data_IF_864106905509
#
_entry.id   IF_864106905509
#
_cell.length_a   1.000
_cell.length_b   1.000
_cell.length_c   1.000
_cell.angle_alpha   90.00
_cell.angle_beta   90.00
_cell.angle_gamma   90.00
#
_symmetry.space_group_name_H-M   'P 1'
#
loop_
_entity.id
_entity.type
_entity.pdbx_description
1 polymer ?
#
# COMPACT_ATOMS: atom_id res chain seq x y z
N UNK A 1 8.37 48.52 -22.63
CA UNK A 1 8.75 47.62 -21.35
C UNK A 1 8.29 47.33 -20.58
N UNK A 2 6.83 48.17 -20.17
CA UNK A 2 5.86 47.78 -19.00
C UNK A 2 5.05 47.09 -19.75
N UNK A 3 4.41 46.88 -20.71
CA UNK A 3 3.45 45.82 -21.28
C UNK A 3 4.36 44.63 -21.51
N UNK A 4 5.72 44.48 -22.06
CA UNK A 4 6.22 42.94 -21.89
C UNK A 4 6.59 42.10 -20.87
N UNK A 5 6.33 42.88 -19.85
CA UNK A 5 6.85 42.58 -18.50
C UNK A 5 5.54 42.00 -17.79
N UNK A 6 4.46 43.19 -18.49
CA UNK A 6 2.56 42.61 -17.53
C UNK A 6 2.54 41.22 -19.04
N UNK A 7 3.01 40.93 -20.00
CA UNK A 7 2.40 39.58 -20.84
C UNK A 7 3.37 38.71 -20.31
N UNK A 8 4.47 38.95 -19.87
CA UNK A 8 5.42 37.89 -19.38
C UNK A 8 5.17 37.26 -18.82
N UNK A 9 4.60 38.09 -17.53
CA UNK A 9 4.01 37.58 -15.94
C UNK A 9 2.56 36.89 -16.28
N UNK A 10 1.80 37.15 -17.37
CA UNK A 10 0.58 36.65 -18.18
C UNK A 10 0.30 35.17 -18.61
N UNK A 11 1.68 34.83 -19.52
CA UNK A 11 2.32 33.83 -19.77
C UNK A 11 2.71 32.74 -18.65
N UNK A 12 3.28 33.28 -17.82
CA UNK A 12 4.03 32.67 -16.81
C UNK A 12 2.67 32.15 -15.98
N UNK A 13 1.47 32.88 -15.75
CA UNK A 13 0.53 32.28 -15.26
C UNK A 13 -0.46 31.60 -16.44
N UNK A 14 -0.11 30.89 -16.80
CA UNK A 14 -0.98 30.41 -18.24
C UNK A 14 -1.77 30.77 -18.64
N UNK A 15 -2.05 32.38 -18.73
CA UNK A 15 -3.21 33.43 -19.19
C UNK A 15 -3.25 33.44 -20.35
N UNK A 16 -4.30 33.54 -21.29
CA UNK A 16 -4.36 34.22 -22.39
C UNK A 16 -4.05 35.81 -22.75
N UNK A 17 -3.13 35.95 -23.68
CA UNK A 17 -2.87 36.81 -24.01
C UNK A 17 -3.44 37.58 -25.31
N UNK A 18 -4.16 39.07 -25.03
CA UNK A 18 -4.08 40.27 -26.21
C UNK A 18 -3.06 40.91 -27.03
N UNK A 19 -2.74 40.63 -27.95
CA UNK A 19 -1.30 41.49 -28.15
C UNK A 19 -1.83 42.09 -29.58
N UNK A 20 -1.52 43.16 -29.99
CA UNK A 20 -1.65 44.07 -31.38
C UNK A 20 -0.51 43.52 -32.11
N UNK A 21 -0.73 42.81 -33.50
CA UNK A 21 0.02 41.82 -34.13
C UNK A 21 1.29 42.96 -35.18
N UNK A 22 1.61 43.94 -34.49
CA UNK A 22 2.28 44.79 -35.44
C UNK A 22 3.67 44.66 -34.78
N UNK A 23 4.03 44.13 -33.92
CA UNK A 23 5.38 43.84 -33.57
C UNK A 23 5.86 42.67 -33.79
N UNK A 24 7.28 42.19 -34.03
CA UNK A 24 7.97 40.91 -33.95
C UNK A 24 8.41 40.23 -32.66
N UNK A 25 8.17 41.25 -31.64
CA UNK A 25 8.40 40.51 -30.34
C UNK A 25 6.76 40.08 -30.09
N UNK A 26 6.21 40.98 -30.18
CA UNK A 26 4.43 40.52 -29.84
C UNK A 26 3.96 38.56 -30.71
N UNK A 27 4.47 38.75 -31.98
CA UNK A 27 4.19 37.47 -32.43
C UNK A 27 5.21 36.53 -31.80
N UNK A 28 6.51 36.75 -31.12
CA UNK A 28 7.33 35.81 -31.01
C UNK A 28 6.65 35.37 -29.27
N UNK A 29 5.74 35.85 -28.85
CA UNK A 29 5.66 36.26 -27.69
C UNK A 29 4.26 35.07 -27.69
N UNK A 30 3.16 35.45 -28.93
CA UNK A 30 2.04 34.16 -28.76
C UNK A 30 2.55 33.04 -29.49
N UNK A 31 3.40 33.01 -29.81
CA UNK A 31 3.94 31.84 -30.48
C UNK A 31 4.63 30.96 -29.07
N UNK A 32 5.12 31.69 -28.18
CA UNK A 32 5.50 31.30 -26.97
C UNK A 32 4.48 31.35 -25.97
N UNK A 33 3.46 31.30 -25.60
CA UNK A 33 2.20 31.30 -25.32
C UNK A 33 2.00 30.16 -25.76
N UNK A 34 1.25 30.11 -26.86
CA UNK A 34 0.75 28.40 -27.55
C UNK A 34 1.85 27.47 -27.22
N UNK A 35 2.79 27.23 -27.42
CA UNK A 35 4.14 26.31 -26.70
C UNK A 35 3.66 26.07 -25.48
N UNK A 36 3.55 26.97 -24.76
CA UNK A 36 3.68 26.68 -23.27
C UNK A 36 2.26 26.05 -22.77
N UNK A 37 1.33 26.11 -23.60
CA UNK A 37 0.15 25.74 -23.32
C UNK A 37 -0.04 24.42 -24.32
N UNK A 38 0.46 24.28 -25.33
CA UNK A 38 0.40 22.83 -25.30
C UNK A 38 1.61 21.72 -25.09
N UNK A 39 2.54 22.59 -24.14
CA UNK A 39 3.31 21.81 -23.18
C UNK A 39 2.59 21.38 -22.01
N UNK A 40 1.52 22.15 -21.37
CA UNK A 40 1.04 22.35 -20.41
C UNK A 40 -0.08 21.04 -20.24
N UNK A 41 -0.79 20.89 -21.66
CA UNK A 41 -1.96 20.23 -21.81
C UNK A 41 -1.58 18.73 -22.24
N UNK A 42 -0.37 18.85 -22.76
CA UNK A 42 0.26 17.34 -23.08
C UNK A 42 0.93 16.88 -21.53
N UNK A 43 1.73 17.69 -21.12
CA UNK A 43 1.81 17.09 -19.86
C UNK A 43 0.68 16.07 -18.73
N UNK A 44 -0.14 17.06 -18.73
CA UNK A 44 -1.41 17.23 -17.94
C UNK A 44 -2.29 15.49 -18.37
N UNK A 45 -2.36 15.67 -20.05
CA UNK A 45 -2.80 14.16 -20.66
C UNK A 45 -2.01 13.46 -20.76
N UNK A 46 -0.17 13.44 -20.74
CA UNK A 46 0.50 11.91 -20.24
C UNK A 46 0.14 11.61 -18.76
N UNK A 47 -0.26 12.51 -17.78
CA UNK A 47 -0.16 12.63 -15.88
C UNK A 47 -1.49 11.75 -16.12
N UNK A 48 -2.38 11.90 -16.70
CA UNK A 48 -3.58 11.63 -16.54
C UNK A 48 -3.80 10.40 -16.99
N UNK A 49 -3.05 9.82 -18.54
CA UNK A 49 -2.98 8.50 -19.39
C UNK A 49 -2.24 7.83 -18.30
N UNK A 50 -1.20 7.94 -17.20
CA UNK A 50 -0.35 7.11 -16.11
C UNK A 50 -0.60 6.97 -15.14
N UNK A 51 -1.85 7.85 -14.70
CA UNK A 51 -2.85 7.28 -13.76
C UNK A 51 -3.93 6.42 -13.92
N UNK A 52 -4.25 6.55 -15.30
CA UNK A 52 -5.42 5.37 -15.01
C UNK A 52 -4.70 4.41 -16.05
N UNK A 53 -3.33 4.36 -16.29
CA UNK A 53 -3.14 2.57 -16.65
C UNK A 53 -2.24 1.66 -15.19
N UNK A 54 -1.67 2.88 -14.18
CA UNK A 54 -1.22 2.71 -13.25
C UNK A 54 -2.68 1.80 -12.34
N UNK A 55 -3.58 2.62 -12.25
CA UNK A 55 -4.67 1.89 -11.52
C UNK A 55 -5.29 0.74 -12.18
N UNK A 56 -5.35 0.45 -13.56
CA UNK A 56 -5.74 -0.41 -13.98
C UNK A 56 -4.61 -1.61 -14.01
N UNK A 57 -3.84 -1.75 -14.13
CA UNK A 57 -2.50 -2.64 -13.44
C UNK A 57 -2.50 -3.03 -12.28
N UNK A 58 -2.88 -2.32 -10.91
CA UNK A 58 -3.04 -2.36 -9.41
C UNK A 58 -4.34 -3.36 -9.98
N UNK A 59 -5.83 -2.95 -10.40
CA UNK A 59 -6.69 -3.68 -10.62
C UNK A 59 -6.88 -4.91 -11.29
N UNK A 60 -6.24 -4.75 -12.03
CA UNK A 60 -6.04 -5.99 -12.37
C UNK A 60 -4.88 -7.19 -11.93
N UNK A 61 -4.04 -7.02 -11.42
CA UNK A 61 -3.29 -7.94 -10.29
C UNK A 61 -4.16 -8.05 -9.13
N UNK A 62 -4.92 -7.20 -8.17
CA UNK A 62 -5.71 -7.90 -7.53
C UNK A 62 -6.69 -8.88 -7.43
N UNK A 63 -7.22 -8.95 -8.51
CA UNK A 63 -8.12 -9.81 -9.49
C UNK A 63 -7.26 -10.80 -9.97
N UNK A 64 -6.21 -10.51 -10.19
CA UNK A 64 -5.40 -11.91 -10.46
C UNK A 64 -5.15 -12.82 -9.05
N UNK A 65 -4.47 -11.73 -7.54
CA UNK A 65 -4.08 -12.12 -6.52
C UNK A 65 -5.38 -12.61 -5.50
N UNK A 66 -6.55 -12.36 -6.20
CA UNK A 66 -7.80 -12.75 -5.39
C UNK A 66 -7.95 -14.27 -6.25
N UNK A 67 -7.93 -14.55 -6.97
CA UNK A 67 -8.39 -15.81 -7.87
C UNK A 67 -7.39 -16.72 -7.45
N UNK A 68 -6.29 -16.74 -7.25
CA UNK A 68 -5.00 -17.09 -6.88
C UNK A 68 -5.14 -17.71 -4.99
N UNK A 69 -5.66 -16.79 -4.86
CA UNK A 69 -5.91 -16.94 -3.03
C UNK A 69 -7.30 -17.84 -3.16
N UNK A 70 -8.19 -17.80 -3.95
CA UNK A 70 -9.19 -18.00 -3.82
C UNK A 70 -9.10 -19.99 -4.43
N UNK A 71 -8.86 -20.20 -5.26
CA UNK A 71 -8.23 -21.38 -5.67
C UNK A 71 -7.45 -22.46 -5.00
N UNK A 72 -6.24 -21.36 -4.09
CA UNK A 72 -5.37 -22.33 -2.92
C UNK A 72 -6.24 -22.67 -1.87
N UNK A 73 -7.39 -21.56 -1.41
CA UNK A 73 -8.60 -21.81 -0.04
C UNK A 73 -9.49 -22.96 -0.67
N UNK A 74 -10.01 -23.08 -1.51
CA UNK A 74 -10.85 -23.65 -2.02
C UNK A 74 -10.31 -25.74 -2.61
N UNK A 75 -8.74 -25.45 -2.57
CA UNK A 75 -7.62 -26.93 -2.73
C UNK A 75 -7.48 -27.19 -1.37
N UNK A 76 -7.04 -26.33 -0.56
CA UNK A 76 -7.01 -26.94 1.20
C UNK A 76 -8.24 -27.67 1.83
N UNK A 77 -9.48 -26.69 1.73
CA UNK A 77 -10.34 -27.00 1.86
C UNK A 77 -11.11 -28.62 1.41
N UNK A 78 -10.98 -28.81 -0.03
CA UNK A 78 -11.02 -30.01 -0.45
C UNK A 78 -10.45 -31.11 -0.20
N UNK A 79 -9.06 -31.12 0.10
CA UNK A 79 -8.26 -31.74 0.90
C UNK A 79 -8.38 -32.24 2.04
N UNK A 80 -8.69 -31.41 2.92
CA UNK A 80 -9.23 -31.03 4.54
C UNK A 80 -10.39 -31.93 4.51
N UNK A 81 -11.56 -31.84 3.69
CA UNK A 81 -12.21 -32.51 3.69
C UNK A 81 -12.28 -34.52 2.99
N UNK A 82 -11.73 -34.52 2.14
CA UNK A 82 -10.51 -35.75 1.55
C UNK A 82 -10.30 -36.35 2.57
N UNK A 83 -9.43 -36.16 3.51
CA UNK A 83 -8.83 -36.47 4.32
C UNK A 83 -9.69 -36.58 5.96
N UNK A 84 -10.50 -36.27 6.35
CA UNK A 84 -11.87 -36.27 6.80
C UNK A 84 -12.40 -37.20 6.63
N UNK A 85 -13.18 -37.16 5.16
CA UNK A 85 -13.86 -38.41 4.73
C UNK A 85 -13.10 -39.81 4.97
N UNK A 86 -11.98 -39.89 4.43
CA UNK A 86 -10.83 -41.37 4.41
C UNK A 86 -11.04 -41.57 6.47
N UNK A 87 -10.52 -40.36 7.17
CA UNK A 87 -10.90 -41.04 8.69
C UNK A 87 -12.18 -41.74 8.97
N UNK A 88 -13.19 -40.88 8.96
CA UNK A 88 -14.72 -41.64 8.61
C UNK A 88 -14.68 -42.85 8.16
N UNK A 89 -14.45 -42.90 7.16
CA UNK A 89 -14.60 -44.47 6.39
C UNK A 89 -13.73 -45.62 7.03
N UNK A 90 -12.53 -45.04 7.35
CA UNK A 90 -11.23 -45.90 8.18
C UNK A 90 -11.42 -45.91 9.97
N UNK A 91 -12.24 -45.35 10.32
CA UNK A 91 -12.30 -44.75 12.26
C UNK A 91 -11.71 -46.44 12.50
N UNK A 92 -12.44 -47.55 12.44
CA UNK A 92 -12.62 -48.75 13.05
C UNK A 92 -10.84 -49.38 12.95
N UNK A 93 -10.39 -49.13 11.90
CA UNK A 93 -8.67 -49.29 11.67
C UNK A 93 -7.56 -48.87 11.55
N UNK A 94 -7.92 -47.44 12.17
CA UNK A 94 -7.31 -46.55 12.36
C UNK A 94 -6.62 -46.85 14.07
N UNK A 95 -5.49 -46.56 14.22
CA UNK A 95 -4.69 -46.44 15.76
C UNK A 95 -5.29 -44.95 16.23
N UNK A 96 -4.87 -44.97 17.29
CA UNK A 96 -5.12 -43.35 18.14
C UNK A 96 -4.09 -42.66 17.46
N UNK A 97 -2.75 -43.24 17.14
CA UNK A 97 -1.39 -41.90 16.58
C UNK A 97 -1.98 -41.98 15.37
N UNK A 98 -2.44 -42.29 14.66
CA UNK A 98 -2.70 -42.38 12.81
C UNK A 98 -3.75 -41.28 13.03
N UNK A 99 -5.07 -41.17 13.94
CA UNK A 99 -6.22 -40.56 13.57
C UNK A 99 -5.57 -38.97 14.36
N UNK A 100 -5.29 -38.97 15.30
CA UNK A 100 -4.38 -37.93 15.97
C UNK A 100 -3.49 -37.21 14.80
N UNK A 101 -2.78 -37.70 14.20
CA UNK A 101 -1.77 -37.47 13.19
C UNK A 101 -2.83 -36.59 11.76
N UNK A 102 -3.61 -37.43 11.58
CA UNK A 102 -4.52 -37.17 10.55
C UNK A 102 -5.57 -35.75 11.24
N UNK A 103 -5.73 -35.57 12.12
CA UNK A 103 -6.61 -34.43 12.77
C UNK A 103 -5.41 -33.42 12.79
N UNK A 104 -4.55 -33.41 13.27
CA UNK A 104 -3.46 -32.36 13.19
C UNK A 104 -3.50 -31.92 11.58
N UNK A 105 -3.23 -32.90 11.12
CA UNK A 105 -2.68 -32.35 9.85
C UNK A 105 -4.14 -31.89 8.94
N UNK A 106 -5.14 -32.11 9.45
CA UNK A 106 -6.88 -31.16 8.72
C UNK A 106 -6.84 -29.89 9.51
N UNK A 107 -6.13 -29.74 10.63
CA UNK A 107 -6.45 -28.45 11.76
C UNK A 107 -5.50 -27.57 11.09
N UNK A 108 -4.05 -27.70 10.84
CA UNK A 108 -3.08 -27.15 10.35
C UNK A 108 -3.94 -26.37 8.50
N UNK A 109 -3.98 -27.38 7.98
CA UNK A 109 -5.05 -26.69 6.63
C UNK A 109 -5.71 -25.99 6.85
N UNK A 110 -6.73 -26.17 7.85
CA UNK A 110 -8.12 -25.41 8.06
C UNK A 110 -7.38 -23.79 8.30
N UNK A 111 -6.52 -23.84 9.10
CA UNK A 111 -5.94 -22.49 9.55
C UNK A 111 -5.02 -21.86 8.67
N UNK A 112 -4.19 -22.51 7.45
CA UNK A 112 -4.01 -22.18 6.27
C UNK A 112 -4.83 -21.83 5.66
N UNK A 113 -6.22 -22.32 5.24
CA UNK A 113 -7.10 -21.74 4.69
C UNK A 113 -7.64 -20.04 5.50
N UNK A 114 -7.90 -20.32 6.43
CA UNK A 114 -8.55 -19.51 6.89
C UNK A 114 -7.62 -17.93 7.35
N UNK A 115 -6.14 -18.18 7.10
CA UNK A 115 -4.82 -17.10 7.19
C UNK A 115 -4.95 -16.58 5.53
N UNK A 116 -5.31 -17.31 4.16
CA UNK A 116 -5.19 -16.98 2.83
C UNK A 116 -6.66 -16.50 2.87
N UNK A 117 -7.74 -16.10 3.65
CA UNK A 117 -9.27 -15.82 3.44
C UNK A 117 -8.87 -14.17 4.20
N UNK A 118 -8.06 -14.38 5.27
CA UNK A 118 -7.80 -13.26 5.76
C UNK A 118 -6.92 -12.17 4.38
N UNK A 119 -6.14 -12.62 4.23
CA UNK A 119 -5.13 -11.89 3.06
C UNK A 119 -5.75 -11.46 2.05
N UNK A 120 -6.76 -12.49 1.62
CA UNK A 120 -7.78 -12.08 -0.04
C UNK A 120 -8.77 -10.98 0.94
N UNK A 121 -9.49 -11.10 1.81
CA UNK A 121 -10.22 -9.98 2.65
C UNK A 121 -9.38 -8.72 2.59
N UNK A 122 -7.77 -8.53 2.60
CA UNK A 122 -6.90 -7.68 2.86
C UNK A 122 -6.95 -6.89 1.54
N UNK A 123 -6.63 -7.68 0.75
CA UNK A 123 -6.33 -7.38 -0.68
C UNK A 123 -6.77 -6.72 -1.45
N UNK A 124 -8.64 -7.42 -1.19
CA UNK A 124 -10.01 -6.63 -1.86
C UNK A 124 -10.65 -5.89 -1.17
N UNK A 125 -10.04 -5.27 -0.06
CA UNK A 125 -10.43 -3.85 0.17
C UNK A 125 -10.14 -2.84 -0.68
N UNK A 126 -10.79 -1.49 -0.34
CA UNK A 126 -10.36 -0.43 -1.68
C UNK A 126 -9.47 0.39 -0.83
N UNK A 127 -8.22 0.18 -2.57
CA UNK A 127 -7.14 0.70 -1.93
C UNK A 127 -7.02 2.05 -1.55
N UNK A 128 -8.21 3.17 -1.46
CA UNK A 128 -8.43 4.70 -0.78
C UNK A 128 -9.08 4.14 0.48
N UNK A 129 -8.86 4.85 1.14
CA UNK A 129 -9.48 5.23 2.25
C UNK A 129 -10.90 6.03 1.80
N UNK A 130 -11.34 5.91 0.68
CA UNK A 130 -12.48 6.82 0.36
C UNK A 130 -12.66 8.27 1.48
N UNK A 131 -13.52 7.80 2.04
CA UNK A 131 -14.01 9.63 3.19
C UNK A 131 -13.27 9.33 4.49
N UNK A 132 -12.79 8.55 4.85
CA UNK A 132 -11.76 7.98 5.66
C UNK A 132 -10.65 8.69 6.29
N UNK A 133 -10.20 8.71 7.37
CA UNK A 133 -8.98 9.23 7.82
C UNK A 133 -7.78 7.75 8.00
N UNK A 134 -6.89 8.68 7.54
CA UNK A 134 -5.57 7.56 7.84
C UNK A 134 -5.69 6.36 9.45
N UNK A 135 -6.05 7.31 10.04
CA UNK A 135 -6.31 6.68 11.27
C UNK A 135 -7.43 5.76 11.60
N UNK A 136 -8.62 6.36 10.88
CA UNK A 136 -9.74 5.36 10.91
C UNK A 136 -9.72 4.49 10.54
N UNK A 137 -8.72 4.14 8.89
CA UNK A 137 -8.69 3.08 8.17
C UNK A 137 -7.44 2.22 8.80
N UNK A 138 -6.49 2.64 9.58
CA UNK A 138 -5.56 1.52 10.68
C UNK A 138 -6.72 0.83 11.62
N UNK A 139 -7.33 1.89 12.25
CA UNK A 139 -7.99 1.24 13.54
C UNK A 139 -8.96 -0.10 12.88
N UNK A 140 -9.52 -0.24 11.62
CA UNK A 140 -10.23 -0.75 11.25
C UNK A 140 -9.49 -1.88 11.07
N UNK A 141 -8.26 -1.95 9.76
CA UNK A 141 -7.85 -3.22 9.39
C UNK A 141 -7.33 -3.70 11.02
N UNK A 142 -6.60 -3.56 11.64
CA UNK A 142 -5.95 -3.87 12.93
C UNK A 142 -6.76 -4.09 14.02
N UNK A 143 -8.54 -3.68 14.07
CA UNK A 143 -9.16 -4.59 15.08
C UNK A 143 -9.66 -5.64 14.06
N UNK A 144 -9.75 -5.40 12.88
CA UNK A 144 -10.01 -6.63 12.19
C UNK A 144 -8.76 -8.15 12.66
N UNK A 145 -7.86 -7.60 12.90
CA UNK A 145 -6.68 -8.56 12.62
C UNK A 145 -6.87 -8.70 14.28
N UNK A 146 -6.70 -8.47 15.12
CA UNK A 146 -7.09 -8.96 16.72
C UNK A 146 -8.34 -9.90 16.87
N UNK A 147 -9.83 -9.22 16.04
CA UNK A 147 -10.95 -9.82 16.30
C UNK A 147 -10.50 -11.14 15.07
N UNK A 148 -9.96 -11.80 14.15
CA UNK A 148 -9.90 -12.62 14.15
C UNK A 148 -8.42 -13.41 13.18
N UNK A 149 -7.84 -12.98 14.43
CA UNK A 149 -6.35 -13.63 15.01
C UNK A 149 -5.94 -13.97 15.81
N UNK A 150 -4.95 -14.65 16.22
CA UNK A 150 -4.33 -14.61 17.65
C UNK A 150 -2.92 -13.76 17.78
N UNK A 151 -3.05 -12.57 16.74
CA UNK A 151 -2.44 -11.89 16.30
C UNK A 151 -1.99 -10.53 17.50
N UNK A 152 -1.36 -10.68 18.90
CA UNK A 152 -1.38 -9.32 19.43
C UNK A 152 -1.10 -8.07 18.70
N UNK A 153 -1.75 -6.82 18.93
CA UNK A 153 -2.03 -5.75 18.01
C UNK A 153 -1.45 -4.51 18.78
N UNK A 154 -0.07 -3.89 18.84
CA UNK A 154 -0.21 -2.47 19.35
C UNK A 154 -0.09 -1.46 18.45
N UNK A 155 -1.13 -0.45 19.21
CA UNK A 155 -1.53 0.74 17.60
C UNK A 155 -1.56 2.14 18.61
N UNK A 156 -0.26 2.93 18.30
CA UNK A 156 -0.36 3.69 19.01
C UNK A 156 -0.47 4.77 17.66
N UNK A 157 -0.90 6.05 18.13
CA UNK A 157 -1.02 7.16 16.99
C UNK A 157 -0.85 8.77 17.78
N UNK A 158 -0.11 9.70 17.18
CA UNK A 158 0.01 10.98 17.42
C UNK A 158 0.05 11.83 16.11
N UNK A 159 -1.25 12.18 15.60
CA UNK A 159 -1.41 13.32 14.44
C UNK A 159 -2.21 14.02 14.20
N UNK A 160 -2.04 15.01 13.14
CA UNK A 160 -3.51 16.01 13.20
C UNK A 160 -3.80 15.47 11.46
N UNK A 161 -4.18 16.56 10.86
CA UNK A 161 -4.98 15.96 9.80
C UNK A 161 -3.80 16.30 8.46
N UNK A 162 -3.93 15.44 7.63
CA UNK A 162 -3.04 14.64 6.84
C UNK A 162 -3.56 15.20 5.24
N UNK A 163 -2.43 15.79 4.10
CA UNK A 163 -2.82 15.72 2.86
C UNK A 163 -3.98 14.53 2.37
N UNK A 164 -4.63 14.24 1.85
CA UNK A 164 -5.33 13.19 1.39
C UNK A 164 -4.52 12.07 0.28
N UNK A 165 -3.80 12.33 0.09
CA UNK A 165 -2.84 11.42 -0.81
C UNK A 165 -1.53 11.25 -0.05
N UNK A 166 -0.88 12.13 1.19
CA UNK A 166 -0.43 11.20 2.28
C UNK A 166 -1.07 9.92 2.49
N UNK A 167 -1.83 10.46 2.89
CA UNK A 167 -2.84 9.50 3.81
C UNK A 167 -3.00 7.96 3.03
N UNK A 168 -3.49 8.14 1.71
CA UNK A 168 -3.74 6.96 1.05
C UNK A 168 -2.62 6.18 0.31
N UNK A 169 -1.46 6.75 0.70
CA UNK A 169 -0.36 6.44 0.43
C UNK A 169 0.36 5.49 1.14
N UNK A 170 0.26 5.82 2.60
CA UNK A 170 0.44 5.42 4.07
C UNK A 170 0.00 3.82 4.21
N UNK A 171 -1.51 4.19 4.03
CA UNK A 171 -2.61 3.40 4.00
C UNK A 171 -2.27 2.17 3.29
N UNK A 172 -1.74 2.03 1.60
CA UNK A 172 -1.38 0.65 1.35
C UNK A 172 0.15 0.57 1.77
N UNK A 173 0.88 1.37 2.26
CA UNK A 173 2.08 0.76 2.58
C UNK A 173 1.57 0.05 4.03
N UNK A 174 0.79 0.30 4.48
CA UNK A 174 0.41 -0.08 5.90
C UNK A 174 -0.24 -1.97 5.78
N UNK A 175 -1.17 -1.89 4.81
CA UNK A 175 -1.83 -3.07 4.25
C UNK A 175 -0.96 -3.95 3.50
N UNK A 176 0.38 -3.45 2.34
CA UNK A 176 1.12 -3.98 2.12
C UNK A 176 1.95 -4.94 3.02
N UNK A 177 2.72 -4.00 4.45
CA UNK A 177 3.34 -4.89 5.55
C UNK A 177 2.44 -5.71 5.94
N UNK A 178 1.08 -5.18 6.75
CA UNK A 178 -0.02 -6.71 7.54
C UNK A 178 -0.08 -7.64 6.41
N UNK A 179 0.15 -7.62 5.58
CA UNK A 179 -0.34 -8.43 4.58
C UNK A 179 1.28 -9.33 4.14
N UNK A 180 2.19 -8.95 4.23
CA UNK A 180 3.38 -9.95 4.35
C UNK A 180 3.63 -10.35 5.70
N UNK A 181 3.22 -9.80 6.26
CA UNK A 181 3.13 -10.45 7.88
C UNK A 181 2.53 -11.51 7.96
N UNK A 182 0.94 -11.67 7.56
CA UNK A 182 0.04 -12.39 7.50
C UNK A 182 0.65 -13.39 6.75
N UNK A 183 0.97 -13.44 5.64
CA UNK A 183 1.75 -14.33 4.60
C UNK A 183 2.92 -15.28 5.12
N UNK A 184 3.74 -14.23 5.37
CA UNK A 184 5.69 -14.85 5.68
C UNK A 184 5.83 -14.65 6.97
N UNK A 185 5.56 -14.07 7.93
CA UNK A 185 6.33 -13.77 9.09
C UNK A 185 6.11 -15.14 10.41
N UNK A 186 4.81 -15.81 9.87
CA UNK A 186 4.37 -16.34 11.30
C UNK A 186 4.45 -15.52 12.57
N UNK A 187 4.39 -14.22 12.71
CA UNK A 187 4.13 -13.57 13.44
C UNK A 187 3.12 -13.44 14.61
N UNK A 188 3.37 -13.28 15.75
CA UNK A 188 2.11 -13.57 17.00
C UNK A 188 2.13 -12.17 17.58
N UNK A 189 2.98 -11.19 16.84
CA UNK A 189 2.85 -9.86 17.42
C UNK A 189 2.67 -8.55 16.14
N UNK A 190 2.61 -7.53 15.97
CA UNK A 190 2.27 -6.64 15.04
C UNK A 190 2.02 -5.19 16.15
N UNK A 191 3.10 -4.35 15.56
CA UNK A 191 3.24 -3.06 16.48
C UNK A 191 3.19 -1.80 15.03
N UNK A 192 2.07 -0.71 15.70
CA UNK A 192 2.47 0.06 14.67
C UNK A 192 2.15 1.55 15.07
N UNK A 193 2.51 2.36 14.70
CA UNK A 193 3.16 3.70 15.43
C UNK A 193 3.44 4.96 14.62
N UNK A 194 1.83 5.88 14.57
CA UNK A 194 2.04 6.51 13.88
C UNK A 194 2.24 7.66 14.59
N UNK A 195 3.39 9.03 14.17
CA UNK A 195 3.76 9.80 14.99
C UNK A 195 3.82 10.84 14.44
N UNK A 196 3.02 12.49 14.34
CA UNK A 196 3.31 13.65 13.44
C UNK A 196 4.54 14.96 14.52
N UNK A 197 5.07 15.14 13.96
CA UNK A 197 6.07 16.59 14.86
C UNK A 197 5.89 17.42 13.93
N UNK A 198 6.26 18.43 14.05
CA UNK A 198 6.31 19.94 13.04
C UNK A 198 6.29 19.83 11.89
N UNK A 199 7.62 19.29 11.84
CA UNK A 199 8.56 18.73 10.58
C UNK A 199 8.60 17.71 9.86
N UNK A 200 7.87 16.62 10.21
CA UNK A 200 8.12 15.35 10.41
C UNK A 200 6.96 14.28 10.68
N UNK A 201 6.06 13.58 9.78
CA UNK A 201 5.59 12.37 10.02
C UNK A 201 6.37 11.38 9.95
N UNK A 202 5.66 10.72 11.31
CA UNK A 202 6.90 9.02 10.97
C UNK A 202 5.89 7.83 11.15
N UNK A 203 5.98 6.81 10.35
CA UNK A 203 5.17 5.22 10.23
C UNK A 203 5.56 4.13 10.62
N UNK A 204 5.77 3.98 11.94
CA UNK A 204 6.71 2.98 12.17
C UNK A 204 6.14 1.42 12.60
N UNK A 205 6.46 0.53 11.55
CA UNK A 205 5.07 -0.85 11.83
C UNK A 205 6.47 -1.83 12.39
N UNK A 206 6.04 -2.89 13.13
CA UNK A 206 7.25 -3.89 13.43
C UNK A 206 6.29 -5.36 13.09
N UNK A 207 6.78 -6.14 13.34
CA UNK A 207 6.38 -7.72 13.49
C UNK A 207 7.50 -8.73 14.34
N UNK A 208 7.12 -9.35 14.86
CA UNK A 208 8.05 -10.59 15.45
C UNK A 208 8.31 -12.09 15.20
N UNK A 209 7.78 -11.64 13.73
CA UNK A 209 7.96 -13.07 12.73
C UNK A 209 9.31 -13.54 12.87
N UNK A 210 9.25 -14.42 11.81
CA UNK A 210 10.76 -15.23 11.25
C UNK A 210 11.62 -14.56 10.60
N UNK A 211 11.33 -13.25 9.84
CA UNK A 211 11.97 -12.49 9.29
C UNK A 211 12.48 -12.83 8.35
N UNK A 212 13.54 -12.16 7.43
CA UNK A 212 14.08 -12.64 5.97
C UNK A 212 15.67 -12.06 5.90
N UNK A 213 16.69 -12.59 4.83
CA UNK A 213 17.38 -11.70 4.66
C UNK A 213 17.30 -11.00 3.68
N UNK A 214 17.83 -9.92 4.15
CA UNK A 214 17.60 -8.53 3.07
C UNK A 214 18.53 -8.85 1.77
N UNK A 215 19.64 -9.37 1.43
CA UNK A 215 20.86 -9.40 0.55
C UNK A 215 19.93 -10.29 -0.43
N UNK A 216 18.68 -11.65 -0.10
CA UNK A 216 18.13 -12.50 -0.81
C UNK A 216 16.94 -12.18 -1.24
N UNK A 217 16.36 -11.01 -0.69
CA UNK A 217 14.63 -10.45 -1.43
C UNK A 217 14.06 -9.52 -1.76
N UNK A 218 15.63 -8.60 -1.83
CA UNK A 218 15.65 -7.22 -2.32
C UNK A 218 15.56 -6.99 -4.05
N UNK A 219 15.74 -8.18 -4.59
CA UNK A 219 15.60 -8.64 -5.93
C UNK A 219 14.64 -9.10 -6.48
N UNK A 220 13.83 -10.11 -5.44
CA UNK A 220 12.68 -10.73 -5.64
C UNK A 220 11.37 -10.06 -5.34
N UNK A 221 11.09 -9.11 -4.78
CA UNK A 221 10.09 -8.77 -3.59
C UNK A 221 9.16 -7.49 -4.89
N UNK A 222 8.31 -7.39 -4.98
CA UNK A 222 7.47 -6.65 -6.03
C UNK A 222 6.86 -5.98 -4.55
N UNK A 223 6.26 -6.14 -3.72
CA UNK A 223 5.94 -5.48 -2.34
C UNK A 223 6.56 -4.41 -1.77
N UNK A 224 8.24 -5.08 -1.37
CA UNK A 224 8.84 -4.02 -1.05
C UNK A 224 9.38 -3.07 -1.77
N UNK A 225 9.43 -3.40 -3.17
CA UNK A 225 9.46 -2.04 -4.20
C UNK A 225 8.51 -1.18 -4.28
N UNK A 226 6.69 -1.75 -3.90
CA UNK A 226 5.91 -0.94 -3.88
C UNK A 226 5.94 0.17 -3.33
N UNK A 227 6.39 -0.34 -1.78
CA UNK A 227 6.63 0.30 -0.70
C UNK A 227 7.66 1.71 -1.42
N UNK A 228 8.94 1.09 -1.35
CA UNK A 228 9.72 2.33 -1.72
C UNK A 228 9.51 3.14 -2.83
N UNK A 229 8.69 2.36 -3.87
CA UNK A 229 8.48 3.79 -4.83
C UNK A 229 7.26 5.15 -4.49
N UNK A 230 6.55 4.25 -3.42
CA UNK A 230 5.39 5.07 -2.87
C UNK A 230 5.76 6.11 -1.72
N UNK A 231 7.38 5.81 -0.74
CA UNK A 231 7.78 6.71 -0.32
C UNK A 231 8.49 7.57 -0.75
N UNK A 232 9.19 7.36 -2.22
CA UNK A 232 9.62 8.25 -2.98
C UNK A 232 8.78 9.32 -3.05
N UNK A 233 7.61 8.50 -4.25
CA UNK A 233 6.58 9.83 -4.67
C UNK A 233 6.40 10.94 -3.36
N UNK A 234 6.50 10.31 -1.99
CA UNK A 234 6.29 11.08 -0.92
C UNK A 234 7.52 12.06 -0.33
N UNK A 235 8.63 11.97 -1.09
CA UNK A 235 9.91 12.63 -1.08
C UNK A 235 9.76 12.41 0.65
N UNK A 236 9.92 10.66 1.01
CA UNK A 236 9.87 10.43 2.29
C UNK A 236 11.71 9.90 2.17
N UNK A 237 11.83 9.04 3.73
CA UNK A 237 12.90 8.05 3.60
C UNK A 237 12.11 6.64 4.21
N UNK A 238 12.80 5.64 3.33
CA UNK A 238 12.62 4.17 4.35
C UNK A 238 13.34 3.70 5.04
N UNK A 239 13.63 3.10 6.08
CA UNK A 239 14.33 2.41 6.42
C UNK A 239 13.91 0.86 7.44
N UNK A 240 14.24 0.35 6.36
CA UNK A 240 13.89 -1.69 6.06
C UNK A 240 14.91 -2.37 7.36
N UNK A 241 14.22 -3.02 7.96
CA UNK A 241 15.22 -4.01 8.69
C UNK A 241 14.78 -4.98 8.96
N UNK A 242 15.14 -6.13 8.78
CA UNK A 242 15.01 -7.63 8.99
C UNK A 242 16.09 -8.67 9.40
N UNK A 243 15.95 -9.53 9.98
CA UNK A 243 16.70 -10.92 10.43
C UNK A 243 15.85 -11.71 10.57
N UNK A 244 16.65 -12.91 10.08
CA UNK A 244 15.60 -14.33 10.46
C UNK A 244 15.79 -14.56 11.80
N UNK A 245 14.68 -14.70 12.53
CA UNK A 245 14.32 -14.89 13.85
C UNK A 245 14.31 -14.17 14.71
N UNK A 246 13.94 -12.35 14.23
CA UNK A 246 13.78 -11.46 14.66
C UNK A 246 12.71 -10.56 14.21
N UNK A 247 12.12 -11.04 13.45
CA UNK A 247 10.90 -10.22 12.53
C UNK A 247 11.54 -9.39 11.72
N UNK A 248 11.23 -8.54 11.39
CA UNK A 248 10.67 -7.11 10.53
C UNK A 248 10.44 -5.49 11.19
N UNK A 249 11.51 -4.49 11.08
CA UNK A 249 10.91 -3.52 11.11
C UNK A 249 11.13 -2.12 10.25
N UNK A 250 10.42 -1.76 10.05
CA UNK A 250 9.89 -0.28 9.04
C UNK A 250 10.09 1.11 9.48
N UNK A 251 10.31 1.72 9.29
CA UNK A 251 10.24 3.08 9.80
C UNK A 251 10.62 4.11 8.53
N UNK A 252 9.15 4.72 8.38
CA UNK A 252 9.35 5.71 7.10
C UNK A 252 8.98 6.98 7.84
N UNK A 253 9.45 7.75 7.30
CA UNK A 253 9.53 9.36 7.77
C UNK A 253 9.39 10.14 6.65
N UNK A 254 8.39 10.90 6.60
CA UNK A 254 7.49 11.86 5.61
C UNK A 254 7.99 13.37 6.22
N UNK A 255 8.16 14.57 5.11
CA UNK A 255 8.38 15.77 5.55
C UNK A 255 7.14 16.17 5.41
N UNK A 256 6.60 17.09 6.70
CA UNK A 256 5.69 18.00 6.29
C UNK A 256 6.17 19.30 6.18
N UNK A 257 5.24 19.94 5.32
CA UNK A 257 5.73 21.13 4.39
C UNK A 257 4.33 22.05 5.08
N UNK A 258 5.05 22.65 6.01
CA UNK A 258 3.47 23.57 6.18
C UNK A 258 3.72 24.32 5.41
N UNK A 259 2.45 24.38 4.90
CA UNK A 259 2.01 25.86 3.59
C UNK A 259 1.72 26.91 4.50
N UNK A 260 2.08 27.98 3.82
CA UNK A 260 2.75 29.54 4.41
C UNK A 260 1.15 30.13 4.44
N UNK A 261 0.34 29.47 4.74
CA UNK A 261 -1.24 30.01 5.03
C UNK A 261 -1.29 30.55 6.25
N UNK A 262 -0.51 30.94 7.07
CA UNK A 262 -0.98 31.61 8.15
C UNK A 262 -0.29 32.89 8.61
N UNK A 263 0.16 33.69 7.64
CA UNK A 263 0.33 35.13 7.93
C UNK A 263 -0.42 36.10 7.45
#
# INVERSE_FOLDING_TARGET
KRNINQNLKRILNNQRIHLDETSEINTNLSRLSEKMSHMTTNMQKKESAYIIDSQEIVQQERKRIARDLHDTVSQELFASSLILSGVSMSLEQLDKEQLQTQLVTVEAMLQNAQNDLRILLLHLRPTELANRTLSEGLHMILKELTDKSDIEVVYKENIGQLPKAMEDNLFRIAQEFISNTLKHAKASRIEVYLNQTSTELQLKMLDNGIGFDMDQVRDLSYGLKNIEDRVDDLAGSLHLISQKGKGVSMDIRLPIVRGDDDA
#
